data_IF_471445199860
#
_entry.id   IF_471445199860
#
_cell.length_a   1.000
_cell.length_b   1.000
_cell.length_c   1.000
_cell.angle_alpha   90.00
_cell.angle_beta   90.00
_cell.angle_gamma   90.00
#
_symmetry.space_group_name_H-M   'P 1'
#
loop_
_entity.id
_entity.type
_entity.pdbx_description
1 polymer ?
#
# COMPACT_ATOMS: atom_id res chain seq x y z
N UNK A 1 0.49 21.49 -11.49
CA UNK A 1 1.13 21.54 -11.15
C UNK A 1 1.24 20.60 -10.13
N UNK A 2 1.12 20.15 -9.89
CA UNK A 2 1.06 19.39 -9.00
C UNK A 2 0.96 18.72 -8.52
N UNK A 3 0.26 18.16 -8.91
CA UNK A 3 -0.46 17.13 -7.81
C UNK A 3 -0.12 15.62 -7.91
N UNK A 4 1.39 15.89 -8.40
CA UNK A 4 2.21 14.54 -8.13
C UNK A 4 2.42 14.66 -6.96
N UNK A 5 2.17 13.09 -6.73
CA UNK A 5 2.35 12.85 -5.41
C UNK A 5 3.40 12.20 -4.92
N UNK A 6 4.25 12.94 -3.55
CA UNK A 6 5.94 13.10 -3.55
C UNK A 6 6.19 11.64 -2.90
N UNK A 7 5.09 10.74 -2.45
CA UNK A 7 5.61 9.03 -1.52
C UNK A 7 5.47 7.92 -2.52
N UNK A 8 4.76 8.48 -3.33
CA UNK A 8 4.79 7.09 -4.35
C UNK A 8 4.26 7.41 -5.92
N UNK A 9 4.77 6.66 -6.77
CA UNK A 9 4.48 6.16 -8.32
C UNK A 9 3.23 5.46 -7.90
N UNK A 10 2.48 6.23 -9.50
CA UNK A 10 1.45 5.82 -9.80
C UNK A 10 1.37 5.35 -11.16
N UNK A 11 1.61 3.57 -10.91
CA UNK A 11 1.71 2.78 -12.53
C UNK A 11 0.07 2.10 -12.72
N UNK A 12 -0.21 1.76 -13.72
CA UNK A 12 -1.32 0.91 -14.23
C UNK A 12 -0.33 -0.07 -15.18
N UNK A 13 -0.97 -1.45 -14.42
CA UNK A 13 -0.25 -2.75 -15.14
C UNK A 13 -1.60 -3.44 -15.42
N UNK A 14 -2.21 -4.35 -17.00
CA UNK A 14 -3.52 -4.64 -17.10
C UNK A 14 -4.82 -3.71 -16.55
N UNK A 15 -4.59 -2.77 -16.82
CA UNK A 15 -5.92 -2.13 -16.35
C UNK A 15 -5.97 -1.40 -14.55
N UNK A 16 -4.95 -2.25 -13.68
CA UNK A 16 -4.97 -2.46 -11.98
C UNK A 16 -3.97 -1.32 -11.53
N UNK A 17 -4.22 -0.33 -10.79
CA UNK A 17 -3.78 0.76 -10.44
C UNK A 17 -2.49 0.29 -9.76
N UNK A 18 -1.12 0.48 -9.58
CA UNK A 18 0.49 -0.03 -8.92
C UNK A 18 0.63 1.10 -8.22
N UNK A 19 0.45 1.56 -6.88
CA UNK A 19 1.42 2.13 -5.91
C UNK A 19 2.32 1.43 -5.59
N UNK A 20 3.82 2.59 -6.17
CA UNK A 20 5.48 2.17 -5.55
C UNK A 20 5.54 2.99 -4.45
N UNK A 21 5.09 2.65 -3.43
CA UNK A 21 6.14 3.45 -2.05
C UNK A 21 7.25 3.96 -3.01
N UNK A 22 7.55 5.37 -2.29
CA UNK A 22 8.61 6.25 -2.83
C UNK A 22 9.56 6.89 -1.72
N UNK A 23 9.60 5.64 -0.78
CA UNK A 23 10.67 5.58 0.70
C UNK A 23 11.59 4.67 0.92
N UNK A 24 12.24 4.55 1.38
CA UNK A 24 12.56 3.18 2.45
C UNK A 24 12.31 3.16 3.52
N UNK A 25 11.92 4.09 3.93
CA UNK A 25 11.62 3.97 5.50
C UNK A 25 10.58 4.28 5.82
N UNK A 26 9.43 4.07 6.23
CA UNK A 26 8.32 4.35 6.89
C UNK A 26 8.49 3.92 8.30
N UNK A 27 9.16 5.35 8.52
CA UNK A 27 9.65 4.95 10.33
C UNK A 27 9.01 6.13 11.36
N UNK A 28 9.10 7.58 10.44
CA UNK A 28 8.55 8.83 10.94
C UNK A 28 7.54 9.23 11.03
N UNK A 29 6.77 10.10 12.02
CA UNK A 29 5.39 10.12 12.10
C UNK A 29 4.90 10.85 11.10
N UNK A 30 5.53 11.81 10.63
CA UNK A 30 5.24 13.20 9.67
C UNK A 30 5.05 12.20 8.71
N UNK A 31 6.24 11.91 8.08
CA UNK A 31 6.14 11.10 6.70
C UNK A 31 5.16 9.93 6.43
N UNK A 32 4.76 8.97 7.50
CA UNK A 32 3.87 8.38 7.57
C UNK A 32 2.20 8.93 7.29
N UNK A 33 2.24 10.40 8.01
CA UNK A 33 0.82 10.50 7.93
C UNK A 33 0.73 11.74 6.71
N UNK A 34 2.02 12.46 5.88
CA UNK A 34 1.65 12.60 4.52
C UNK A 34 1.42 11.48 3.65
N UNK A 35 2.28 10.28 3.70
CA UNK A 35 1.80 9.64 2.64
C UNK A 35 0.65 8.90 2.18
N UNK A 36 0.23 8.26 3.83
CA UNK A 36 -1.10 7.89 4.17
C UNK A 36 -2.11 8.73 3.64
N UNK A 37 -2.21 10.87 3.69
CA UNK A 37 -2.96 11.43 3.41
C UNK A 37 -3.06 11.96 1.44
N UNK A 38 -1.89 11.22 1.29
CA UNK A 38 -1.87 11.45 -0.21
C UNK A 38 -2.80 10.22 -0.95
N UNK A 39 -2.23 8.77 -0.43
CA UNK A 39 -3.02 7.59 -0.91
C UNK A 39 -4.55 7.59 -0.72
N UNK A 40 -5.26 8.29 0.41
CA UNK A 40 -6.08 8.32 0.49
C UNK A 40 -6.97 9.17 -0.56
N UNK A 41 -6.20 10.34 -0.86
CA UNK A 41 -6.29 11.45 -1.97
C UNK A 41 -6.70 10.02 -3.12
N UNK A 42 -6.21 9.58 -3.11
CA UNK A 42 -6.00 9.06 -4.74
C UNK A 42 -6.89 8.30 -4.64
N UNK A 43 -7.27 7.73 -3.02
CA UNK A 43 -7.92 6.22 -3.63
C UNK A 43 -9.52 6.92 -3.63
N UNK A 44 -10.09 7.90 -3.07
CA UNK A 44 -10.68 8.60 -2.57
C UNK A 44 -11.84 9.14 -3.96
N UNK A 45 -10.75 10.07 -4.71
CA UNK A 45 -10.83 10.64 -6.08
C UNK A 45 -11.30 9.36 -7.26
N UNK A 46 -10.48 8.61 -7.58
CA UNK A 46 -10.27 7.21 -8.27
C UNK A 46 -10.77 6.01 -7.82
N UNK A 47 -11.31 5.79 -6.60
CA UNK A 47 -11.87 4.88 -6.15
C UNK A 47 -12.03 2.94 -7.28
N UNK A 48 -10.11 3.03 -7.25
CA UNK A 48 -10.46 1.76 -7.90
C UNK A 48 -10.94 0.68 -7.37
N UNK A 49 -11.40 -0.29 -8.29
CA UNK A 49 -11.86 -1.31 -7.23
C UNK A 49 -10.95 -2.29 -7.38
N UNK A 50 -9.42 -2.61 -7.64
CA UNK A 50 -8.31 -3.03 -7.77
C UNK A 50 -7.14 -2.01 -7.28
N UNK A 51 -6.27 -2.47 -6.45
CA UNK A 51 -4.94 -1.69 -6.01
C UNK A 51 -4.22 -2.61 -5.31
N UNK A 52 -2.97 -1.98 -6.17
CA UNK A 52 -1.71 -3.00 -5.86
C UNK A 52 -0.81 -2.05 -4.80
N UNK A 53 -0.20 -2.34 -3.48
CA UNK A 53 1.26 -1.49 -3.09
C UNK A 53 1.92 -2.33 -3.21
N UNK A 54 3.13 -1.64 -3.65
CA UNK A 54 4.13 -2.23 -4.15
C UNK A 54 5.23 -2.00 -3.05
N UNK A 55 5.61 -2.30 -2.43
CA UNK A 55 7.06 -2.19 -1.63
C UNK A 55 8.49 -2.47 -1.45
N UNK A 56 8.61 -2.26 -2.93
CA UNK A 56 9.87 -2.76 -3.60
C UNK A 56 10.88 -2.09 -3.13
N UNK A 57 10.68 -0.80 -2.55
CA UNK A 57 11.71 0.36 -2.60
C UNK A 57 11.91 0.50 -0.73
N UNK A 58 11.04 -0.14 0.00
CA UNK A 58 10.44 0.18 1.11
C UNK A 58 11.56 -0.64 2.39
N UNK A 59 12.52 -0.58 3.75
CA UNK A 59 13.03 -1.21 3.54
C UNK A 59 13.04 -1.25 5.73
N UNK A 60 12.11 -0.71 5.52
CA UNK A 60 11.80 -0.44 7.32
C UNK A 60 10.09 0.21 7.78
N UNK A 61 9.49 -0.29 8.48
CA UNK A 61 8.29 0.26 8.51
C UNK A 61 8.10 0.13 9.90
N UNK A 62 6.78 1.06 10.72
CA UNK A 62 6.86 0.89 12.01
C UNK A 62 5.01 0.47 12.16
N UNK A 63 4.95 0.50 13.96
CA UNK A 63 4.18 0.15 13.61
C UNK A 63 2.68 0.82 13.07
N UNK A 64 3.07 2.70 13.32
CA UNK A 64 2.35 3.27 13.31
C UNK A 64 2.04 3.46 11.23
N UNK A 65 3.20 2.68 10.74
CA UNK A 65 2.67 2.55 9.37
C UNK A 65 1.87 1.68 8.99
N UNK A 66 1.68 0.52 9.83
CA UNK A 66 0.65 -0.20 9.67
C UNK A 66 -0.82 0.49 10.15
N UNK A 67 -0.59 0.90 10.98
CA UNK A 67 -2.07 1.62 11.25
C UNK A 67 -2.51 2.11 10.35
N UNK A 68 -1.84 3.17 9.70
CA UNK A 68 -1.89 4.19 8.40
C UNK A 68 -2.47 3.12 7.75
N UNK A 69 -2.04 2.38 6.81
CA UNK A 69 -2.50 1.10 5.92
C UNK A 69 -3.88 0.60 6.57
N UNK A 70 -3.99 0.49 7.50
CA UNK A 70 -5.96 -0.57 7.84
C UNK A 70 -6.77 0.81 7.37
N UNK A 71 -6.03 2.11 7.58
CA UNK A 71 -7.14 3.11 7.25
C UNK A 71 -7.19 3.18 5.73
N UNK A 72 -6.06 3.43 4.69
CA UNK A 72 -5.88 3.36 3.56
C UNK A 72 -6.67 1.95 2.93
N UNK A 73 -6.71 1.22 3.77
CA UNK A 73 -7.67 -0.01 3.57
C UNK A 73 -9.35 0.16 3.35
N UNK A 74 -9.79 0.35 4.91
CA UNK A 74 -10.54 1.09 4.85
C UNK A 74 -11.35 1.85 4.23
N UNK A 75 -10.22 2.74 3.82
CA UNK A 75 -11.02 3.61 2.48
C UNK A 75 -11.32 3.00 1.10
N UNK A 76 -10.29 2.19 0.67
CA UNK A 76 -10.50 1.33 -0.29
C UNK A 76 -11.48 0.34 -0.79
N UNK A 77 -12.07 -0.44 0.92
CA UNK A 77 -12.94 -1.09 0.36
C UNK A 77 -14.53 -0.23 0.87
N UNK A 78 -14.62 0.76 1.86
CA UNK A 78 -15.74 1.68 1.52
C UNK A 78 -16.36 1.97 0.29
N UNK A 79 -14.95 2.37 -0.43
CA UNK A 79 -15.59 2.75 -2.08
C UNK A 79 -15.89 1.35 -3.40
N UNK A 80 -15.37 0.06 -2.57
CA UNK A 80 -16.16 -1.23 -3.07
C UNK A 80 -14.57 -1.86 -3.79
N UNK A 81 -13.11 -1.11 -3.49
CA UNK A 81 -12.38 -1.86 -3.94
C UNK A 81 -11.43 -3.16 -3.04
N UNK A 82 -10.62 -4.02 -3.53
CA UNK A 82 -9.73 -4.54 -2.64
C UNK A 82 -8.23 -4.19 -3.08
N UNK A 83 -7.63 -4.41 -2.15
CA UNK A 83 -6.09 -3.66 -2.15
C UNK A 83 -4.93 -5.29 -1.53
N UNK A 84 -4.07 -4.75 -2.25
CA UNK A 84 -3.18 -6.33 -2.00
C UNK A 84 -1.51 -5.69 -1.84
N UNK A 85 -0.98 -6.13 -1.25
CA UNK A 85 0.68 -5.82 -1.20
C UNK A 85 1.80 -6.86 -1.86
N UNK A 86 2.10 -6.41 -2.25
CA UNK A 86 3.81 -6.98 -3.20
C UNK A 86 4.75 -6.65 -2.67
N UNK A 87 5.93 -7.56 -2.71
CA UNK A 87 7.21 -6.68 -3.28
C UNK A 87 8.08 -6.72 -1.30
N UNK A 88 7.00 -7.18 -0.58
CA UNK A 88 7.71 -7.08 0.60
C UNK A 88 8.41 -7.94 1.37
N UNK A 89 10.19 -7.02 1.63
CA UNK A 89 11.18 -8.07 2.11
C UNK A 89 10.53 -8.31 3.26
N UNK A 90 11.87 -9.64 3.96
CA UNK A 90 11.29 -9.89 5.24
C UNK A 90 11.17 -9.15 6.34
N UNK A 91 11.99 -8.30 6.67
CA UNK A 91 11.80 -7.46 7.66
C UNK A 91 10.75 -6.81 7.40
N UNK A 92 9.90 -6.30 6.47
CA UNK A 92 8.75 -4.95 6.18
C UNK A 92 7.49 -6.39 6.63
N UNK A 93 7.81 -7.75 5.77
CA UNK A 93 6.47 -8.62 6.15
C UNK A 93 6.46 -8.88 7.17
N UNK A 94 7.42 -9.49 8.35
CA UNK A 94 7.26 -9.58 9.36
C UNK A 94 6.61 -8.99 10.76
N UNK A 95 6.23 -7.38 10.66
CA UNK A 95 5.54 -6.89 11.15
C UNK A 95 3.99 -7.14 11.29
N UNK A 96 3.70 -7.09 9.90
CA UNK A 96 2.64 -8.18 9.15
C UNK A 96 2.16 -9.24 9.64
N UNK A 97 3.32 -10.40 10.00
CA UNK A 97 3.01 -11.88 10.38
C UNK A 97 3.01 -11.54 11.93
N UNK A 98 3.47 -10.98 12.53
CA UNK A 98 3.12 -10.94 14.11
C UNK A 98 2.39 -10.45 14.60
N UNK A 99 1.45 -9.53 14.03
CA UNK A 99 -0.04 -8.83 14.27
C UNK A 99 -0.87 -9.66 13.76
N UNK A 100 -0.69 -11.00 13.27
CA UNK A 100 -1.70 -11.76 12.02
C UNK A 100 -2.28 -10.86 11.25
N UNK A 101 -1.91 -9.71 10.35
CA UNK A 101 -2.87 -9.23 9.48
C UNK A 101 -2.38 -9.49 7.89
N UNK A 102 -0.94 -10.21 8.14
CA UNK A 102 -0.61 -10.66 6.69
C UNK A 102 -1.73 -11.82 6.62
N UNK A 103 -2.24 -11.80 5.13
CA UNK A 103 -3.15 -12.70 4.80
C UNK A 103 -4.74 -12.61 5.18
N UNK A 104 -4.67 -12.23 5.89
CA UNK A 104 -6.21 -11.88 6.66
C UNK A 104 -6.77 -10.29 6.00
N UNK A 105 -6.38 -9.65 6.78
CA UNK A 105 -6.23 -7.97 6.31
C UNK A 105 -5.55 -7.73 5.03
N UNK A 106 -4.28 -8.19 4.68
CA UNK A 106 -3.43 -7.80 3.80
C UNK A 106 -3.00 -9.13 3.32
N UNK A 107 -3.56 -9.63 2.27
CA UNK A 107 -3.40 -10.31 1.33
C UNK A 107 -1.60 -9.77 0.68
N UNK A 108 -1.20 -10.52 0.83
CA UNK A 108 0.52 -10.57 0.57
C UNK A 108 0.80 -11.08 -0.61
N UNK A 109 1.99 -10.75 -1.74
CA UNK A 109 2.33 -11.78 -2.82
C UNK A 109 3.52 -11.36 -2.77
N UNK A 110 4.47 -12.42 -3.21
CA UNK A 110 5.90 -11.91 -3.29
C UNK A 110 6.34 -11.18 -4.74
N UNK A 111 4.76 -10.93 -5.70
CA UNK A 111 5.41 -10.30 -6.98
C UNK A 111 4.12 -9.58 -6.92
N UNK A 112 4.46 -8.37 -8.13
CA UNK A 112 2.61 -7.51 -8.55
C UNK A 112 2.02 -8.70 -9.56
N UNK A 113 2.38 -9.55 -10.36
CA UNK A 113 1.71 -10.44 -10.99
C UNK A 113 1.24 -11.29 -10.53
N UNK A 114 1.80 -11.84 -9.51
CA UNK A 114 1.47 -13.00 -8.62
C UNK A 114 -0.14 -12.00 -7.93
N UNK A 115 0.35 -10.93 -7.02
CA UNK A 115 -1.00 -10.27 -6.85
C UNK A 115 -2.04 -9.81 -8.10
N UNK A 116 -1.97 -9.31 -8.93
CA UNK A 116 -2.98 -9.41 -10.12
C UNK A 116 -3.45 -10.96 -10.39
N UNK A 117 -3.14 -11.68 -10.13
CA UNK A 117 -3.91 -12.66 -10.74
C UNK A 117 -4.42 -12.89 -9.66
N UNK A 118 -3.97 -13.16 -8.66
CA UNK A 118 -5.13 -13.47 -7.35
C UNK A 118 -6.66 -12.61 -7.26
N UNK A 119 -6.99 -11.60 -8.02
CA UNK A 119 -8.19 -10.89 -8.10
C UNK A 119 -8.89 -11.18 -8.55
#
# INVERSE_FOLDING_TARGET
MADEPRFFTLTEIEGIPEITLGSADFVSRPIIVLAKDEIIQYVNEAKPERLIINFRNVSHISSEFISAMIVVRDHVRGNGGEMKFSHLNETVQTPFRITKLAGRVFPIFETTPQAIDSF
#
